data_IF_812681870466
#
_entry.id   IF_812681870466
#
_cell.length_a   1.000
_cell.length_b   1.000
_cell.length_c   1.000
_cell.angle_alpha   90.00
_cell.angle_beta   90.00
_cell.angle_gamma   90.00
#
_symmetry.space_group_name_H-M   'P 1'
#
loop_
_entity.id
_entity.type
_entity.pdbx_description
1 polymer ?
#
# COMPACT_ATOMS: atom_id res chain seq x y z
N UNK A 1 10.23 15.72 -15.82
CA UNK A 1 10.11 16.01 -14.20
C UNK A 1 8.25 16.81 -14.33
N UNK A 2 6.96 16.08 -13.69
CA UNK A 2 5.60 17.21 -13.83
C UNK A 2 6.16 18.33 -13.33
N UNK A 3 5.61 19.75 -14.25
CA UNK A 3 5.59 21.03 -13.66
C UNK A 3 4.34 21.26 -12.87
N UNK A 4 3.97 19.88 -12.27
CA UNK A 4 2.68 19.94 -10.97
C UNK A 4 2.71 21.13 -10.17
N UNK A 5 3.92 21.20 -9.67
CA UNK A 5 4.48 22.43 -9.13
C UNK A 5 4.19 23.80 -9.09
N UNK A 6 4.91 24.37 -10.03
CA UNK A 6 4.60 25.37 -10.85
C UNK A 6 3.37 25.86 -11.42
N UNK A 7 2.68 24.99 -12.09
CA UNK A 7 1.02 25.14 -12.64
C UNK A 7 0.05 25.24 -11.84
N UNK A 8 0.38 24.08 -10.19
CA UNK A 8 -1.08 24.82 -9.33
C UNK A 8 -0.28 25.82 -8.75
N UNK A 9 0.95 26.51 -8.18
CA UNK A 9 1.17 27.49 -7.43
C UNK A 9 0.76 28.63 -7.85
N UNK A 10 0.74 28.99 -9.59
CA UNK A 10 1.13 30.36 -10.31
C UNK A 10 -0.68 29.94 -10.29
N UNK A 11 -1.59 29.59 -10.20
CA UNK A 11 -3.00 29.46 -10.65
C UNK A 11 -4.09 29.81 -9.83
N UNK A 12 -3.41 29.32 -8.46
CA UNK A 12 -4.04 29.16 -7.18
C UNK A 12 -3.59 29.68 -5.75
N UNK A 13 -3.74 31.39 -5.50
CA UNK A 13 -3.56 32.25 -4.36
C UNK A 13 -4.11 30.66 -3.11
N UNK A 14 -3.36 29.65 -3.23
CA UNK A 14 -3.66 28.59 -2.16
C UNK A 14 -2.35 29.12 -1.39
N UNK A 15 -3.21 30.28 -0.18
CA UNK A 15 -1.85 30.50 1.27
C UNK A 15 -2.24 29.00 1.87
N UNK A 16 -1.23 28.49 1.32
CA UNK A 16 -1.03 27.26 2.48
C UNK A 16 -0.03 27.54 3.04
N UNK A 17 0.03 27.30 4.29
CA UNK A 17 1.11 28.16 5.72
C UNK A 17 2.25 27.44 5.29
N UNK A 18 3.26 27.36 4.87
CA UNK A 18 4.64 27.00 4.65
C UNK A 18 5.04 25.24 4.89
N UNK A 19 4.54 24.60 4.23
CA UNK A 19 4.41 23.06 4.00
C UNK A 19 5.91 22.66 3.54
N UNK A 20 7.23 23.43 3.05
CA UNK A 20 8.29 23.10 2.30
C UNK A 20 9.15 22.71 3.69
N UNK A 21 9.05 22.61 4.96
CA UNK A 21 10.36 22.23 5.46
C UNK A 21 9.93 20.92 6.18
N UNK A 22 8.51 20.98 6.79
CA UNK A 22 8.35 20.00 7.81
C UNK A 22 8.09 18.58 7.44
N UNK A 23 6.73 17.93 6.23
CA UNK A 23 6.94 16.93 6.10
C UNK A 23 7.82 16.34 5.06
N UNK A 24 8.60 17.40 4.27
CA UNK A 24 9.66 16.87 3.51
C UNK A 24 10.94 16.49 4.85
N UNK A 25 11.40 17.47 5.39
CA UNK A 25 12.14 16.78 6.79
C UNK A 25 11.94 15.32 7.23
N UNK A 26 10.96 14.88 7.24
CA UNK A 26 10.74 13.64 7.64
C UNK A 26 10.83 12.25 7.00
N UNK A 27 10.45 12.24 5.89
CA UNK A 27 10.22 11.77 4.66
C UNK A 27 12.19 11.77 4.43
N UNK A 28 12.56 12.96 4.25
CA UNK A 28 13.92 12.93 3.72
C UNK A 28 14.45 13.19 4.75
N UNK A 29 14.89 12.74 6.25
CA UNK A 29 15.34 12.31 6.91
C UNK A 29 15.26 10.70 7.04
N UNK A 30 13.87 9.71 6.47
CA UNK A 30 13.97 8.46 6.33
C UNK A 30 14.83 8.22 5.69
N UNK A 31 14.35 9.25 4.20
CA UNK A 31 15.10 8.90 3.02
C UNK A 31 16.40 9.46 2.70
N UNK A 32 16.90 10.29 3.42
CA UNK A 32 18.04 10.65 2.93
C UNK A 32 18.69 10.01 4.29
N UNK A 33 18.25 9.27 5.50
CA UNK A 33 19.00 8.11 6.20
C UNK A 33 19.20 6.74 5.65
N UNK A 34 18.30 6.63 4.68
CA UNK A 34 18.37 4.88 3.63
C UNK A 34 19.25 5.64 2.69
N UNK A 35 19.48 6.40 2.02
CA UNK A 35 20.10 7.03 0.95
C UNK A 35 21.92 7.34 1.70
N UNK A 36 22.38 8.00 2.85
CA UNK A 36 22.66 8.39 3.36
C UNK A 36 23.98 7.05 3.95
N UNK A 37 23.32 5.54 4.29
CA UNK A 37 23.57 5.08 4.84
C UNK A 37 23.26 3.44 3.87
N UNK A 38 22.98 3.25 2.53
CA UNK A 38 22.47 2.78 1.94
C UNK A 38 23.93 2.12 0.98
N UNK A 39 25.02 2.80 1.46
CA UNK A 39 26.34 2.36 0.84
C UNK A 39 27.52 2.49 2.30
N UNK A 40 27.31 2.97 3.17
CA UNK A 40 28.47 3.35 4.18
C UNK A 40 27.77 2.58 5.28
N UNK A 41 28.41 1.19 5.93
CA UNK A 41 28.21 0.82 6.93
C UNK A 41 27.15 0.68 8.34
N UNK A 42 26.23 -0.51 7.99
CA UNK A 42 25.81 -1.70 8.70
C UNK A 42 26.29 -3.00 8.48
N UNK A 43 28.17 -3.18 8.05
CA UNK A 43 28.19 -4.57 7.88
C UNK A 43 28.35 -5.20 9.01
N UNK A 44 27.42 -6.45 8.86
CA UNK A 44 27.29 -7.71 9.82
C UNK A 44 26.37 -8.76 8.97
N UNK A 45 27.13 -9.87 8.94
CA UNK A 45 26.12 -10.80 8.72
C UNK A 45 25.44 -11.63 10.20
N UNK A 46 25.23 -11.02 10.76
CA UNK A 46 24.43 -11.72 11.60
C UNK A 46 22.75 -11.70 11.90
N UNK A 47 22.72 -12.96 12.36
CA UNK A 47 21.38 -13.40 12.66
C UNK A 47 20.41 -12.87 12.92
N UNK A 48 19.15 -12.94 12.59
CA UNK A 48 17.87 -12.20 12.77
C UNK A 48 17.49 -12.12 14.35
N UNK A 49 16.94 -11.15 14.91
CA UNK A 49 16.96 -10.74 16.01
C UNK A 49 15.78 -10.97 16.73
N UNK A 50 15.15 -11.38 17.77
CA UNK A 50 13.68 -11.47 18.21
C UNK A 50 13.20 -9.97 18.85
N UNK A 51 12.26 -9.65 18.75
CA UNK A 51 11.90 -8.12 19.15
C UNK A 51 11.87 -8.36 20.43
N UNK A 52 12.31 -6.61 21.22
CA UNK A 52 11.34 -6.82 22.70
C UNK A 52 10.40 -6.93 23.02
N UNK A 53 10.02 -7.98 23.60
CA UNK A 53 8.27 -8.65 23.49
C UNK A 53 7.67 -7.06 24.23
N UNK A 54 7.94 -6.11 25.00
CA UNK A 54 6.77 -5.34 25.24
C UNK A 54 6.75 -4.51 24.40
N UNK A 55 7.64 -3.95 23.37
CA UNK A 55 7.48 -3.37 22.75
C UNK A 55 6.20 -4.01 21.23
N UNK A 56 6.43 -5.20 20.86
CA UNK A 56 5.40 -6.18 20.09
C UNK A 56 4.21 -5.72 20.79
N UNK A 57 3.89 -6.10 21.99
CA UNK A 57 2.82 -6.09 22.64
C UNK A 57 1.85 -4.80 22.90
N UNK A 58 2.97 -3.67 23.03
CA UNK A 58 2.31 -2.18 22.40
C UNK A 58 1.93 -1.61 21.52
N UNK A 59 2.65 -2.31 20.32
CA UNK A 59 2.59 -2.33 18.71
C UNK A 59 1.15 -2.98 18.12
N UNK A 60 1.00 -4.14 19.17
CA UNK A 60 0.10 -5.20 18.12
C UNK A 60 -1.41 -4.83 18.53
N UNK A 61 -2.01 -3.74 19.34
CA UNK A 61 -3.41 -3.04 19.31
C UNK A 61 -3.16 -1.78 18.09
N UNK A 62 -2.59 -1.04 17.99
CA UNK A 62 -2.65 -0.02 16.96
C UNK A 62 -2.32 -0.60 15.46
N UNK A 63 -1.33 -1.55 15.33
CA UNK A 63 -1.41 -2.89 14.22
C UNK A 63 -2.64 -2.99 13.62
N UNK A 64 -3.39 -3.74 14.57
CA UNK A 64 -4.65 -4.35 14.24
C UNK A 64 -5.46 -3.19 14.13
N UNK A 65 -5.88 -2.23 14.64
CA UNK A 65 -6.67 -1.58 14.39
C UNK A 65 -6.76 -0.39 12.97
N UNK A 66 -5.43 -0.15 13.13
CA UNK A 66 -5.25 1.37 11.68
C UNK A 66 -4.82 0.36 10.29
N UNK A 67 -3.68 -0.84 10.56
CA UNK A 67 -2.98 -1.10 8.98
C UNK A 67 -3.87 -2.30 8.98
N UNK A 68 -4.23 -3.60 9.67
CA UNK A 68 -4.45 -4.81 9.25
C UNK A 68 -6.10 -4.50 8.63
N UNK A 69 -7.16 -3.49 8.76
CA UNK A 69 -8.30 -3.37 8.14
C UNK A 69 -8.21 -3.15 6.36
N UNK A 70 -6.86 -2.87 6.34
CA UNK A 70 -6.42 -2.08 5.13
C UNK A 70 -5.32 -3.44 4.43
N UNK A 71 -4.69 -4.00 4.89
CA UNK A 71 -3.65 -5.33 4.64
C UNK A 71 -3.59 -6.37 5.73
N UNK A 72 -4.88 -7.10 5.44
CA UNK A 72 -5.17 -8.52 6.57
C UNK A 72 -4.46 -9.19 6.44
N UNK A 73 -3.10 -9.26 6.64
CA UNK A 73 -1.73 -10.45 6.33
C UNK A 73 -2.17 -11.41 8.08
N UNK A 74 -2.74 -11.18 8.64
CA UNK A 74 -2.75 -11.53 10.05
C UNK A 74 -4.20 -11.82 10.23
N UNK A 75 -4.35 -13.06 11.35
CA UNK A 75 -5.83 -12.88 12.23
C UNK A 75 -4.88 -12.71 13.70
N UNK A 76 -5.83 -11.69 14.55
CA UNK A 76 -5.24 -10.96 15.82
C UNK A 76 -5.35 -12.45 16.60
N UNK A 77 -6.27 -13.69 16.63
CA UNK A 77 -5.97 -14.65 17.62
C UNK A 77 -4.68 -15.55 17.10
N UNK A 78 -4.61 -15.60 15.73
CA UNK A 78 -3.09 -16.48 15.27
C UNK A 78 -2.13 -15.66 15.41
N UNK A 79 -1.59 -14.40 15.80
CA UNK A 79 -0.56 -13.42 15.87
C UNK A 79 -0.20 -13.47 17.33
N UNK A 80 -1.36 -13.39 18.48
CA UNK A 80 -1.10 -13.40 19.89
C UNK A 80 -0.25 -15.16 19.90
N UNK A 81 -1.20 -16.53 19.66
CA UNK A 81 -0.77 -16.97 19.46
C UNK A 81 1.43 -17.39 19.16
N UNK A 82 1.69 -16.61 18.42
CA UNK A 82 2.75 -16.12 17.97
C UNK A 82 3.63 -15.49 18.86
N UNK A 83 2.73 -14.69 19.32
CA UNK A 83 3.77 -13.55 20.70
C UNK A 83 3.78 -14.83 21.84
N UNK A 84 3.08 -15.34 22.16
CA UNK A 84 2.56 -16.15 23.12
C UNK A 84 4.08 -17.46 23.01
N UNK A 85 4.67 -18.27 22.02
CA UNK A 85 5.22 -18.83 21.75
C UNK A 85 6.41 -18.31 21.78
N UNK A 86 6.87 -17.24 22.01
CA UNK A 86 8.09 -16.10 22.46
C UNK A 86 8.31 -15.75 23.90
N UNK A 87 6.77 -15.80 24.63
CA UNK A 87 6.95 -15.65 25.73
C UNK A 87 7.60 -16.98 27.02
N UNK A 88 7.10 -17.95 26.23
CA UNK A 88 7.27 -19.55 26.66
C UNK A 88 8.38 -20.28 26.32
N UNK A 89 9.09 -19.48 25.69
CA UNK A 89 10.59 -20.36 25.06
C UNK A 89 11.89 -19.47 25.72
N UNK A 90 12.26 -20.34 26.95
CA UNK A 90 13.92 -20.05 27.16
C UNK A 90 15.03 -21.04 26.65
N UNK A 91 14.19 -21.82 26.16
CA UNK A 91 15.18 -23.03 25.36
C UNK A 91 14.00 -23.93 24.48
N UNK A 92 13.85 -23.69 23.27
CA UNK A 92 13.50 -24.62 21.92
C UNK A 92 14.37 -23.77 20.99
N UNK A 93 14.61 -24.92 20.19
CA UNK A 93 15.48 -24.10 18.95
C UNK A 93 14.68 -23.65 17.75
N UNK A 94 13.39 -23.69 17.94
CA UNK A 94 12.81 -23.14 16.69
C UNK A 94 11.81 -22.41 16.78
N UNK A 95 12.18 -21.07 17.28
CA UNK A 95 11.19 -20.12 16.85
C UNK A 95 11.90 -20.24 15.52
N UNK A 96 10.97 -20.44 14.60
CA UNK A 96 10.93 -20.20 13.26
C UNK A 96 11.17 -18.56 12.98
N UNK A 97 11.77 -18.56 11.65
CA UNK A 97 12.38 -17.44 11.29
C UNK A 97 11.34 -16.54 10.44
N UNK A 98 10.41 -17.46 10.03
CA UNK A 98 8.93 -16.29 9.81
C UNK A 98 8.50 -15.50 10.98
N UNK A 99 8.57 -16.21 12.17
CA UNK A 99 7.83 -15.49 13.25
C UNK A 99 8.88 -14.50 14.14
N UNK A 100 9.94 -14.32 13.69
CA UNK A 100 10.69 -13.15 14.07
C UNK A 100 10.68 -12.02 12.96
N UNK A 101 10.62 -12.26 12.15
CA UNK A 101 10.03 -11.42 10.87
C UNK A 101 9.13 -10.88 10.90
N UNK A 102 7.71 -11.96 11.02
CA UNK A 102 6.63 -10.94 11.06
C UNK A 102 6.25 -10.35 12.44
N UNK A 103 6.95 -10.61 13.78
CA UNK A 103 7.22 -9.99 14.53
C UNK A 103 8.09 -8.10 14.90
N UNK A 104 8.50 -8.49 13.85
CA UNK A 104 10.32 -7.14 13.68
C UNK A 104 8.79 -6.17 13.03
N UNK A 105 8.22 -6.74 11.74
CA UNK A 105 7.99 -5.98 10.81
C UNK A 105 6.14 -5.80 11.25
N UNK A 106 5.77 -6.54 11.60
CA UNK A 106 4.78 -5.77 12.80
C UNK A 106 5.04 -4.59 13.20
N UNK A 107 5.85 -4.38 14.34
CA UNK A 107 6.39 -3.21 14.54
C UNK A 107 6.63 -2.36 14.37
N UNK A 108 7.83 -2.29 13.02
CA UNK A 108 8.20 -1.28 12.20
C UNK A 108 6.60 -0.56 11.34
N UNK A 109 6.20 -1.71 11.02
CA UNK A 109 5.39 -1.12 10.02
C UNK A 109 4.23 -0.22 11.03
N UNK A 110 3.95 -0.18 12.13
CA UNK A 110 3.40 0.29 13.06
C UNK A 110 3.61 1.75 13.19
N UNK A 111 5.10 1.78 13.63
CA UNK A 111 6.29 3.18 14.10
C UNK A 111 6.15 4.16 12.64
N UNK A 112 6.37 3.01 11.22
CA UNK A 112 5.91 4.35 10.28
C UNK A 112 4.95 4.50 10.05
N UNK A 113 3.49 4.08 9.94
CA UNK A 113 2.29 4.11 10.45
C UNK A 113 2.19 5.68 11.19
N UNK A 114 2.70 5.37 12.60
CA UNK A 114 2.82 6.61 13.77
C UNK A 114 3.26 7.66 13.74
N UNK A 115 4.92 7.56 12.63
CA UNK A 115 5.37 8.66 12.10
C UNK A 115 4.59 9.22 11.46
N UNK A 116 3.84 8.96 9.88
CA UNK A 116 3.29 9.96 9.40
C UNK A 116 2.33 10.98 10.78
N UNK A 117 1.85 9.82 11.41
CA UNK A 117 0.77 10.51 11.93
C UNK A 117 1.57 11.47 13.11
N UNK A 118 2.36 11.41 13.72
CA UNK A 118 3.81 12.46 14.14
C UNK A 118 3.64 13.71 13.48
N UNK A 119 3.86 13.77 11.94
CA UNK A 119 4.03 14.80 10.85
C UNK A 119 2.40 15.24 10.50
N UNK A 120 1.55 14.75 10.59
CA UNK A 120 0.06 15.50 10.38
C UNK A 120 -0.44 15.96 11.51
N UNK A 121 0.23 15.45 12.87
CA UNK A 121 -0.58 15.97 14.05
C UNK A 121 0.26 17.53 13.98
N UNK A 122 1.77 17.42 14.00
CA UNK A 122 2.35 18.89 13.63
C UNK A 122 2.10 20.03 12.95
N UNK A 123 1.39 19.43 11.32
CA UNK A 123 0.83 20.80 10.61
C UNK A 123 -0.46 21.05 11.04
N UNK A 124 -1.55 20.01 11.55
CA UNK A 124 -2.89 20.85 11.99
C UNK A 124 -2.48 21.47 13.35
N UNK A 125 -1.26 21.31 14.50
CA UNK A 125 -0.84 21.86 15.13
C UNK A 125 0.61 22.40 15.17
N UNK A 126 1.22 23.40 14.76
CA UNK A 126 2.18 23.85 14.41
C UNK A 126 3.40 23.92 16.19
N UNK A 127 2.09 24.33 17.22
CA UNK A 127 2.71 24.75 18.41
C UNK A 127 3.09 23.34 19.19
N UNK A 128 2.66 22.58 18.92
CA UNK A 128 3.05 20.67 19.70
C UNK A 128 4.34 20.49 19.37
N UNK A 129 5.26 20.53 20.19
CA UNK A 129 6.68 20.66 20.31
C UNK A 129 7.11 18.62 19.89
N UNK A 130 5.98 17.84 19.83
CA UNK A 130 6.02 16.34 19.79
C UNK A 130 6.92 15.82 18.58
N UNK A 131 8.02 16.14 18.14
CA UNK A 131 9.23 15.54 17.27
C UNK A 131 9.21 14.38 17.80
N UNK A 132 9.26 13.80 16.51
CA UNK A 132 9.58 11.95 16.65
C UNK A 132 10.86 11.62 17.25
N UNK A 133 11.14 11.55 18.65
CA UNK A 133 12.43 11.07 19.89
C UNK A 133 13.36 11.03 18.79
N UNK A 134 14.47 11.35 18.60
CA UNK A 134 15.69 10.69 18.90
C UNK A 134 15.36 8.88 18.85
N UNK A 135 15.56 8.75 19.89
CA UNK A 135 14.55 7.28 20.28
C UNK A 135 14.45 6.30 19.37
N UNK A 136 12.75 7.20 19.01
CA UNK A 136 12.05 6.17 18.35
C UNK A 136 12.77 6.05 16.37
N UNK A 137 13.56 7.41 16.24
CA UNK A 137 14.22 7.06 15.04
C UNK A 137 15.45 6.00 14.97
N UNK A 138 16.16 5.73 16.28
CA UNK A 138 17.12 4.20 16.17
C UNK A 138 16.13 3.28 16.43
N UNK A 139 15.49 2.98 17.60
CA UNK A 139 14.13 1.75 17.47
C UNK A 139 13.48 1.61 15.82
N UNK A 140 13.37 2.71 15.16
CA UNK A 140 13.30 2.13 13.31
C UNK A 140 14.12 1.28 12.69
N UNK A 141 15.43 1.92 12.51
CA UNK A 141 17.14 1.61 12.47
C UNK A 141 17.13 0.25 12.78
N UNK A 142 16.55 -0.49 14.18
CA UNK A 142 17.10 -1.65 14.68
C UNK A 142 16.76 -2.53 14.14
N UNK A 143 15.25 -1.97 14.12
CA UNK A 143 13.64 -2.91 12.91
C UNK A 143 14.14 -3.12 11.87
N UNK A 144 14.52 -2.15 10.40
CA UNK A 144 14.88 -1.79 9.41
C UNK A 144 16.28 -3.16 9.05
N UNK A 145 17.22 -2.60 10.41
CA UNK A 145 18.55 -3.47 10.69
C UNK A 145 18.01 -5.17 10.24
N UNK A 146 17.03 -5.47 10.90
CA UNK A 146 16.21 -6.63 10.94
C UNK A 146 15.66 -7.30 9.73
N UNK A 147 15.21 -6.54 8.85
CA UNK A 147 14.13 -6.46 7.80
C UNK A 147 15.78 -6.94 6.65
N UNK A 148 16.47 -6.10 7.00
CA UNK A 148 17.19 -6.08 5.59
C UNK A 148 17.79 -7.20 5.84
N UNK A 149 18.36 -8.11 7.23
CA UNK A 149 19.05 -9.35 7.36
C UNK A 149 18.32 -10.39 6.52
N UNK A 150 16.80 -10.45 6.69
CA UNK A 150 15.57 -11.08 6.26
C UNK A 150 15.48 -11.11 4.69
N UNK A 151 15.79 -10.14 4.02
CA UNK A 151 16.12 -10.15 2.60
C UNK A 151 17.76 -11.61 2.49
N UNK A 152 18.44 -11.18 2.49
CA UNK A 152 19.07 -11.55 3.30
C UNK A 152 19.43 -13.47 3.05
N UNK A 153 18.66 -13.53 3.75
CA UNK A 153 18.51 -14.91 4.54
C UNK A 153 17.10 -15.63 4.15
N UNK A 154 16.62 -15.81 3.11
CA UNK A 154 15.52 -16.31 2.64
C UNK A 154 15.39 -18.36 3.05
N UNK A 155 15.29 -18.42 4.66
CA UNK A 155 14.54 -19.54 5.73
C UNK A 155 13.33 -19.47 5.08
N UNK A 156 12.66 -18.50 4.37
CA UNK A 156 11.22 -18.30 4.03
C UNK A 156 10.52 -19.18 3.02
N UNK A 157 11.40 -19.66 2.11
CA UNK A 157 11.06 -20.25 0.92
C UNK A 157 10.40 -21.43 0.97
N UNK A 158 10.01 -22.12 2.24
CA UNK A 158 9.41 -23.34 2.52
C UNK A 158 7.87 -23.04 2.49
N UNK A 159 7.06 -23.55 1.60
CA UNK A 159 5.51 -22.82 1.56
C UNK A 159 4.86 -23.44 2.90
N UNK A 160 4.80 -22.49 3.49
CA UNK A 160 3.83 -22.01 4.45
C UNK A 160 3.24 -20.88 4.93
N UNK A 161 1.96 -20.79 5.50
CA UNK A 161 1.79 -19.76 5.72
C UNK A 161 1.88 -18.41 6.44
N UNK A 162 2.54 -19.00 7.18
CA UNK A 162 3.82 -18.01 7.99
C UNK A 162 4.79 -17.51 7.32
N UNK A 163 5.59 -17.79 6.49
CA UNK A 163 6.38 -18.18 5.73
C UNK A 163 5.66 -17.12 4.56
N UNK A 164 4.90 -17.24 4.17
CA UNK A 164 4.12 -16.04 2.93
C UNK A 164 3.55 -15.10 3.80
N UNK A 165 3.47 -14.75 4.88
CA UNK A 165 3.03 -13.27 6.06
C UNK A 165 4.32 -12.69 5.91
N UNK A 166 5.50 -13.39 6.51
CA UNK A 166 6.40 -13.15 6.71
C UNK A 166 7.11 -12.24 5.11
N UNK A 167 6.86 -13.04 4.27
CA UNK A 167 7.25 -12.47 2.75
C UNK A 167 6.44 -11.17 2.51
N UNK A 168 5.38 -11.12 2.45
CA UNK A 168 4.16 -10.16 2.38
C UNK A 168 4.42 -8.56 3.76
N UNK A 169 4.76 -8.97 4.21
CA UNK A 169 4.99 -7.87 5.41
C UNK A 169 6.44 -7.18 5.17
N UNK A 170 7.74 -8.10 4.62
CA UNK A 170 8.42 -7.41 4.21
C UNK A 170 7.90 -6.79 2.93
N UNK A 171 7.13 -7.08 1.82
CA UNK A 171 7.22 -6.20 0.99
C UNK A 171 6.22 -4.87 1.16
N UNK A 172 5.89 -4.92 1.81
CA UNK A 172 5.23 -3.52 2.67
C UNK A 172 6.19 -2.68 2.86
N UNK A 173 6.92 -3.05 3.97
CA UNK A 173 8.29 -2.62 4.36
C UNK A 173 9.38 -1.90 3.19
N UNK A 174 9.64 -3.15 2.18
CA UNK A 174 10.46 -2.97 0.93
C UNK A 174 9.87 -1.86 -0.36
N UNK A 175 8.72 -1.99 0.05
CA UNK A 175 8.22 -0.68 -1.02
C UNK A 175 8.04 0.61 -0.29
N UNK A 176 8.40 1.36 0.73
CA UNK A 176 8.46 2.56 1.47
C UNK A 176 10.41 2.38 1.51
N UNK A 177 11.00 1.30 1.75
CA UNK A 177 12.58 1.36 2.78
C UNK A 177 13.64 1.28 1.69
N UNK A 178 12.95 0.10 0.49
CA UNK A 178 14.38 -0.42 -0.16
C UNK A 178 14.28 -0.15 -1.80
N UNK A 179 15.29 -0.48 -2.23
CA UNK A 179 15.30 -0.04 -3.31
C UNK A 179 14.44 -1.25 -4.65
N UNK A 180 13.57 -0.66 -5.87
CA UNK A 180 12.89 -1.60 -6.58
C UNK A 180 13.16 -2.82 -6.33
N UNK A 181 13.95 -2.93 -7.34
CA UNK A 181 14.44 -3.83 -7.29
C UNK A 181 14.73 -5.28 -6.47
N UNK A 182 14.95 -4.83 -4.92
CA UNK A 182 14.77 -5.61 -4.02
C UNK A 182 13.39 -6.13 -3.78
N UNK A 183 12.45 -5.15 -3.43
CA UNK A 183 10.97 -5.03 -3.63
C UNK A 183 10.78 -6.55 -4.56
N UNK A 184 10.99 -6.34 -5.75
CA UNK A 184 10.61 -7.15 -6.73
C UNK A 184 11.19 -8.53 -6.83
N UNK A 185 12.19 -8.14 -6.57
CA UNK A 185 12.65 -10.18 -5.92
C UNK A 185 11.77 -10.82 -4.85
N UNK A 186 11.36 -10.22 -2.93
CA UNK A 186 10.82 -10.56 -2.78
C UNK A 186 9.71 -10.71 -3.22
N UNK A 187 9.08 -9.80 -3.83
CA UNK A 187 7.84 -10.19 -4.03
C UNK A 187 7.43 -11.57 -5.04
N UNK A 188 8.54 -11.24 -5.87
CA UNK A 188 8.52 -12.47 -6.59
C UNK A 188 8.36 -14.19 -6.02
N UNK A 189 9.06 -14.13 -4.81
CA UNK A 189 9.51 -14.73 -3.53
C UNK A 189 7.78 -15.29 -3.02
N UNK A 190 6.89 -14.31 -2.57
CA UNK A 190 6.00 -14.31 -2.56
C UNK A 190 5.18 -15.09 -3.29
N UNK A 191 4.74 -14.55 -4.06
CA UNK A 191 4.32 -15.23 -5.39
C UNK A 191 4.86 -17.01 -5.70
N UNK A 192 5.53 -17.26 -5.95
CA UNK A 192 6.18 -18.92 -6.14
C UNK A 192 5.78 -19.20 -4.52
N UNK A 193 5.43 -18.79 -3.41
CA UNK A 193 5.09 -19.36 -1.88
C UNK A 193 3.93 -19.70 -2.15
N UNK A 194 2.74 -18.45 -2.84
CA UNK A 194 1.50 -18.17 -2.72
C UNK A 194 0.95 -19.40 -3.80
N UNK A 195 1.68 -20.07 -4.97
CA UNK A 195 1.20 -20.53 -6.19
C UNK A 195 1.50 -22.26 -5.26
N UNK A 196 2.65 -22.32 -4.78
CA UNK A 196 3.34 -23.47 -4.25
C UNK A 196 1.88 -23.87 -3.03
N UNK A 197 1.51 -23.10 -2.37
CA UNK A 197 0.39 -23.65 -1.75
C UNK A 197 -0.92 -23.72 -1.87
N UNK A 198 -1.26 -23.29 -3.24
CA UNK A 198 -2.68 -23.04 -3.77
C UNK A 198 -3.19 -21.66 -3.17
N UNK A 199 -2.89 -20.74 -2.83
CA UNK A 199 -3.45 -19.30 -2.23
C UNK A 199 -4.49 -19.24 -3.46
N UNK A 200 -4.34 -18.76 -4.53
CA UNK A 200 -5.10 -17.58 -5.71
C UNK A 200 -5.94 -19.15 -5.47
N UNK A 201 -5.90 -20.22 -5.39
CA UNK A 201 -7.45 -21.62 -5.61
C UNK A 201 -7.75 -21.64 -4.34
N UNK A 202 -8.10 -20.93 -3.49
CA UNK A 202 -8.78 -20.65 -1.90
C UNK A 202 -10.13 -21.30 -2.27
N UNK A 203 -10.84 -21.07 -3.16
CA UNK A 203 -12.27 -21.39 -3.47
C UNK A 203 -12.40 -22.47 -3.64
N UNK A 204 -11.16 -23.28 -4.16
CA UNK A 204 -11.96 -24.69 -4.34
C UNK A 204 -11.07 -25.78 -3.08
N UNK A 205 -10.62 -24.89 -1.87
CA UNK A 205 -9.82 -25.93 -1.03
C UNK A 205 -11.22 -25.41 0.22
N UNK A 206 -12.56 -24.69 0.23
CA UNK A 206 -13.36 -24.57 0.92
C UNK A 206 -14.19 -25.97 1.56
N UNK A 207 -13.77 -27.03 0.79
CA UNK A 207 -14.74 -28.30 1.06
C UNK A 207 -13.32 -29.39 2.02
N UNK A 208 -12.27 -28.55 2.36
CA UNK A 208 -10.86 -29.30 2.92
C UNK A 208 -10.42 -28.35 4.40
N UNK A 209 -10.88 -27.20 4.20
CA UNK A 209 -10.24 -26.07 5.30
C UNK A 209 -11.59 -25.54 6.11
N UNK A 210 -11.19 -24.73 7.34
CA UNK A 210 -12.05 -24.12 8.26
C UNK A 210 -12.57 -22.71 7.53
N UNK A 211 -13.74 -22.44 7.56
CA UNK A 211 -13.71 -21.11 7.34
C UNK A 211 -12.94 -20.38 7.70
N UNK A 212 -12.33 -20.03 8.52
CA UNK A 212 -11.38 -19.28 9.38
C UNK A 212 -10.02 -19.39 8.46
N UNK A 213 -9.27 -20.50 8.44
CA UNK A 213 -8.48 -20.79 7.38
C UNK A 213 -8.74 -20.54 5.64
N UNK A 214 -9.87 -20.33 5.15
CA UNK A 214 -9.96 -20.02 3.97
C UNK A 214 -10.30 -18.38 4.09
N UNK A 215 -10.60 -17.92 4.91
CA UNK A 215 -10.12 -16.52 5.39
C UNK A 215 -9.32 -16.07 5.23
N UNK A 216 -8.25 -16.47 5.80
CA UNK A 216 -6.94 -16.21 5.78
C UNK A 216 -6.53 -16.16 4.25
N UNK A 217 -6.64 -17.45 3.33
CA UNK A 217 -5.90 -17.47 2.08
C UNK A 217 -6.66 -16.65 1.47
N UNK A 218 -7.94 -16.29 1.52
CA UNK A 218 -8.71 -15.46 0.48
C UNK A 218 -8.55 -13.87 0.54
N UNK A 219 -7.94 -13.60 2.29
CA UNK A 219 -7.39 -12.45 2.38
C UNK A 219 -5.58 -12.34 1.64
N UNK A 220 -4.71 -13.50 2.25
CA UNK A 220 -3.55 -13.18 1.50
C UNK A 220 -3.69 -13.40 -0.27
N UNK A 221 -4.29 -14.29 -0.85
CA UNK A 221 -4.97 -13.89 -2.46
C UNK A 221 -4.82 -12.53 -2.68
N UNK A 222 -5.85 -11.65 -2.04
CA UNK A 222 -6.42 -10.24 -2.62
C UNK A 222 -4.95 -9.40 -2.27
N UNK A 223 -4.24 -9.30 -0.75
CA UNK A 223 -3.07 -9.06 -0.55
C UNK A 223 -2.50 -8.87 -1.52
N UNK A 224 -1.66 -9.97 -2.05
CA UNK A 224 -0.66 -10.29 -3.06
C UNK A 224 -1.05 -9.80 -4.17
N UNK A 225 -2.72 -9.80 -5.10
CA UNK A 225 -3.24 -9.36 -6.30
C UNK A 225 -3.17 -7.75 -6.15
N UNK A 226 -3.54 -7.13 -5.13
CA UNK A 226 -3.54 -5.58 -4.89
C UNK A 226 -2.24 -5.36 -5.25
N UNK A 227 -1.12 -5.46 -3.93
CA UNK A 227 -0.02 -5.56 -4.20
C UNK A 227 0.96 -5.36 -5.53
N UNK A 228 0.50 -6.55 -6.46
CA UNK A 228 1.00 -7.20 -7.68
C UNK A 228 0.33 -5.38 -8.57
N UNK A 229 -0.40 -5.19 -8.45
CA UNK A 229 -0.58 -3.91 -9.38
C UNK A 229 0.27 -2.60 -9.15
N UNK A 230 0.37 -2.22 -7.70
CA UNK A 230 0.80 -1.20 -6.79
C UNK A 230 2.45 -1.45 -7.69
N UNK A 231 2.89 -2.58 -7.59
CA UNK A 231 4.28 -3.15 -7.86
C UNK A 231 4.73 -2.77 -9.60
N UNK A 232 3.39 -3.34 -10.49
CA UNK A 232 3.68 -2.61 -11.57
C UNK A 232 3.54 -1.42 -12.21
N UNK A 233 2.84 -0.85 -11.27
CA UNK A 233 2.76 1.10 -11.51
C UNK A 233 4.37 1.56 -10.87
N UNK A 234 5.08 1.03 -10.20
CA UNK A 234 6.02 1.24 -9.35
C UNK A 234 7.40 1.32 -10.16
N UNK A 235 7.35 -0.08 -10.06
CA UNK A 235 8.65 -0.94 -11.06
C UNK A 235 8.82 -0.46 -12.51
N UNK A 236 7.48 -0.11 -13.06
CA UNK A 236 7.05 -0.51 -14.86
C UNK A 236 7.25 -1.89 -15.26
N UNK A 237 6.87 -3.04 -14.02
CA UNK A 237 6.63 -4.57 -14.45
C UNK A 237 5.28 -4.52 -14.83
N UNK A 238 5.64 -5.84 -15.68
CA UNK A 238 3.96 -6.18 -16.22
C UNK A 238 3.58 -7.20 -14.89
N UNK A 239 2.28 -6.91 -14.66
CA UNK A 239 1.21 -8.00 -13.76
C UNK A 239 1.87 -9.64 -13.45
N UNK A 240 2.19 -9.84 -12.57
CA UNK A 240 2.86 -11.39 -12.22
C UNK A 240 1.28 -12.37 -12.01
N UNK A 241 0.46 -11.41 -11.23
CA UNK A 241 -0.73 -11.97 -11.14
C UNK A 241 -1.76 -11.87 -11.94
N UNK A 242 -2.30 -12.57 -12.90
CA UNK A 242 -3.47 -12.06 -13.72
C UNK A 242 -4.40 -12.54 -13.49
N UNK A 243 -5.57 -11.46 -13.63
CA UNK A 243 -7.29 -11.48 -13.11
C UNK A 243 -8.22 -13.07 -13.70
N UNK A 244 -7.69 -13.90 -14.41
CA UNK A 244 -7.70 -14.96 -14.34
C UNK A 244 -7.67 -16.29 -13.84
N UNK A 245 -6.66 -15.83 -12.48
CA UNK A 245 -5.70 -16.82 -11.49
C UNK A 245 -6.57 -16.69 -10.52
N UNK A 246 -7.17 -15.80 -10.10
CA UNK A 246 -7.77 -15.43 -8.60
C UNK A 246 -9.37 -14.92 -8.99
N UNK A 247 -10.30 -15.48 -8.03
CA UNK A 247 -11.79 -15.61 -7.27
C UNK A 247 -11.72 -14.32 -7.19
N UNK A 248 -12.31 -13.22 -7.84
CA UNK A 248 -12.99 -12.01 -7.05
C UNK A 248 -14.26 -12.47 -6.17
N UNK A 249 -14.58 -13.05 -5.31
CA UNK A 249 -16.10 -12.83 -4.27
C UNK A 249 -16.52 -11.73 -4.41
N UNK A 250 -17.71 -11.30 -5.47
CA UNK A 250 -18.37 -10.15 -5.76
C UNK A 250 -19.85 -10.49 -4.34
N UNK A 251 -19.86 -11.61 -3.88
CA UNK A 251 -21.54 -11.72 -3.76
C UNK A 251 -22.19 -12.05 -2.28
N UNK A 252 -20.75 -11.75 -1.12
CA UNK A 252 -21.35 -11.86 0.26
C UNK A 252 -21.08 -10.14 1.09
N UNK A 253 -21.84 -9.35 0.74
CA UNK A 253 -22.68 -8.35 1.23
C UNK A 253 -23.22 -8.76 2.77
N UNK A 254 -22.37 -8.77 4.04
CA UNK A 254 -22.45 -8.54 4.71
C UNK A 254 -21.78 -7.04 5.43
N UNK A 255 -22.50 -6.83 6.60
CA UNK A 255 -22.63 -5.58 7.06
C UNK A 255 -20.99 -4.45 7.84
N UNK A 256 -20.29 -5.00 6.86
CA UNK A 256 -18.75 -4.55 6.39
C UNK A 256 -18.68 -3.99 4.92
N UNK A 257 -18.37 -3.08 4.56
CA UNK A 257 -17.92 -2.99 3.42
C UNK A 257 -16.86 -3.66 3.37
N UNK A 258 -15.94 -4.70 2.99
CA UNK A 258 -14.74 -5.70 2.60
C UNK A 258 -13.82 -4.39 2.06
N UNK A 259 -13.46 -3.76 2.71
CA UNK A 259 -12.39 -2.91 1.64
C UNK A 259 -11.29 -3.68 1.43
N UNK A 260 -11.15 -4.92 1.50
CA UNK A 260 -10.26 -5.42 0.89
C UNK A 260 -10.45 -6.15 -1.01
N UNK A 261 -11.70 -6.40 -0.34
CA UNK A 261 -12.58 -7.15 -1.86
C UNK A 261 -12.52 -5.59 -3.20
N UNK A 262 -12.94 -4.78 -2.23
CA UNK A 262 -13.54 -3.05 -3.11
C UNK A 262 -11.90 -3.30 -3.61
N UNK A 263 -11.16 -3.11 -2.84
CA UNK A 263 -9.55 -2.86 -3.39
C UNK A 263 -9.15 -3.54 -4.27
N UNK A 264 -9.55 -5.00 -4.11
CA UNK A 264 -8.88 -6.56 -5.44
C UNK A 264 -9.67 -6.04 -6.93
N UNK A 265 -11.17 -5.63 -6.61
CA UNK A 265 -11.67 -5.38 -8.18
C UNK A 265 -11.45 -3.93 -8.28
N UNK A 266 -10.97 -3.02 -8.01
CA UNK A 266 -10.24 -1.93 -8.58
C UNK A 266 -8.69 -1.83 -8.67
N UNK A 267 -8.09 -3.50 -8.33
CA UNK A 267 -7.03 -3.26 -9.09
C UNK A 267 -6.94 -4.57 -10.26
N UNK A 268 -8.10 -5.25 -10.63
CA UNK A 268 -8.23 -5.70 -11.96
C UNK A 268 -8.78 -5.10 -13.02
N UNK A 269 -9.03 -3.72 -12.68
CA UNK A 269 -9.70 -2.25 -13.31
C UNK A 269 -8.45 -1.41 -13.97
N UNK A 270 -7.17 -1.44 -12.63
CA UNK A 270 -6.24 -1.02 -12.92
C UNK A 270 -5.21 -2.28 -14.17
N UNK A 271 -5.15 -3.43 -13.56
CA UNK A 271 -4.48 -4.69 -14.68
C UNK A 271 -5.01 -4.22 -16.21
N UNK A 272 -6.35 -4.22 -16.27
CA UNK A 272 -7.13 -3.84 -17.40
C UNK A 272 -6.63 -2.67 -18.09
N UNK A 273 -5.96 -1.71 -17.29
CA UNK A 273 -5.75 -0.26 -17.81
C UNK A 273 -4.24 -0.19 -17.95
N UNK A 274 -3.73 -1.02 -16.98
CA UNK A 274 -2.09 -1.35 -17.46
C UNK A 274 -1.55 -1.86 -18.59
N UNK A 275 -2.09 -3.38 -18.82
CA UNK A 275 -2.35 -3.98 -20.11
C UNK A 275 -2.64 -3.70 -21.30
N UNK A 276 -3.85 -2.33 -21.47
CA UNK A 276 -4.05 -1.91 -22.89
C UNK A 276 -3.15 -0.52 -22.73
N UNK A 277 -2.86 -0.07 -21.70
CA UNK A 277 -2.30 0.94 -22.03
C UNK A 277 -0.70 1.24 -22.06
N UNK A 278 -0.58 0.70 -21.16
CA UNK A 278 1.39 1.04 -20.58
C UNK A 278 1.93 -0.33 -20.48
N UNK A 279 1.43 -1.46 -20.52
CA UNK A 279 2.27 -2.68 -21.17
C UNK A 279 3.31 -2.66 -22.66
N UNK A 280 4.55 -3.15 -22.77
CA UNK A 280 5.61 -2.93 -23.70
C UNK A 280 5.18 -3.36 -24.84
N UNK A 281 3.92 -3.83 -24.80
CA UNK A 281 3.70 -4.82 -26.33
C UNK A 281 2.31 -3.35 -26.93
N UNK A 282 2.38 -2.39 -26.12
CA UNK A 282 0.89 -1.52 -26.69
C UNK A 282 1.84 -1.03 -27.76
N UNK A 283 1.08 -1.05 -29.38
CA UNK A 283 1.47 0.15 -29.83
C UNK A 283 0.51 1.41 -29.97
N UNK A 284 1.36 2.48 -30.80
CA UNK A 284 0.34 3.78 -31.06
C UNK A 284 -0.57 3.10 -31.68
N UNK A 285 -1.73 4.47 -31.16
CA UNK A 285 -2.93 4.07 -31.39
C UNK A 285 -3.64 5.45 -32.34
N UNK A 286 -4.71 5.56 -32.77
CA UNK A 286 -5.69 6.15 -33.23
C UNK A 286 -6.32 6.95 -32.29
N UNK A 287 -7.15 8.77 -32.63
CA UNK A 287 -7.94 9.33 -31.47
C UNK A 287 -8.67 7.34 -31.12
N UNK A 288 -9.82 7.47 -32.35
CA UNK A 288 -11.03 6.64 -32.09
C UNK A 288 -10.45 5.42 -31.91
N UNK A 289 -9.51 4.76 -31.62
CA UNK A 289 -8.95 3.73 -30.79
C UNK A 289 -8.76 3.74 -29.32
N UNK A 290 -8.56 4.84 -29.10
CA UNK A 290 -8.02 5.43 -27.44
C UNK A 290 -9.28 5.32 -27.58
N UNK A 291 -10.38 5.90 -27.43
CA UNK A 291 -11.65 6.32 -27.34
C UNK A 291 -11.94 5.25 -26.95
N UNK A 292 -12.29 4.47 -27.88
CA UNK A 292 -12.87 3.08 -27.61
C UNK A 292 -12.64 2.45 -26.47
N UNK A 293 -11.43 2.52 -26.15
CA UNK A 293 -10.55 1.85 -24.99
C UNK A 293 -11.25 2.20 -23.80
N UNK A 294 -10.84 4.06 -23.34
CA UNK A 294 -10.75 4.59 -22.39
C UNK A 294 -12.54 4.99 -21.72
N UNK A 295 -13.45 5.37 -23.18
CA UNK A 295 -14.98 4.79 -22.61
C UNK A 295 -15.43 4.58 -21.63
N UNK A 296 -15.22 2.65 -22.06
CA UNK A 296 -15.64 1.69 -21.36
C UNK A 296 -15.22 1.40 -20.00
N UNK A 297 -13.88 1.82 -20.01
CA UNK A 297 -12.94 1.78 -18.41
C UNK A 297 -13.34 2.89 -17.79
N UNK A 298 -13.31 4.32 -17.48
CA UNK A 298 -13.86 4.69 -17.21
C UNK A 298 -15.71 4.49 -16.42
N UNK A 299 -16.51 4.04 -17.56
CA UNK A 299 -17.84 3.97 -17.31
C UNK A 299 -17.58 2.36 -16.04
N UNK A 300 -16.71 1.54 -16.39
CA UNK A 300 -16.34 0.73 -15.42
C UNK A 300 -15.89 0.89 -14.17
N UNK A 301 -14.86 2.18 -13.82
CA UNK A 301 -14.95 2.73 -12.63
C UNK A 301 -15.80 3.27 -12.07
N UNK A 302 -16.75 4.49 -12.97
CA UNK A 302 -18.25 5.04 -12.26
C UNK A 302 -19.09 4.09 -11.65
N UNK A 303 -19.10 2.66 -12.49
CA UNK A 303 -20.04 1.82 -11.57
C UNK A 303 -19.48 0.80 -10.87
N UNK A 304 -18.24 1.05 -10.41
CA UNK A 304 -17.55 0.47 -9.72
C UNK A 304 -17.78 0.71 -8.22
N UNK A 305 -17.36 2.35 -8.25
CA UNK A 305 -17.49 3.12 -6.97
C UNK A 305 -19.66 3.19 -6.32
N UNK A 306 -20.16 3.34 -7.62
CA UNK A 306 -21.69 2.76 -7.28
C UNK A 306 -21.65 1.76 -6.85
N UNK A 307 -21.51 0.78 -6.96
CA UNK A 307 -21.22 -0.59 -6.29
C UNK A 307 -20.95 -0.67 -5.14
N UNK A 308 -19.75 -0.28 -4.36
CA UNK A 308 -19.55 -0.11 -3.34
C UNK A 308 -20.25 0.94 -2.46
N UNK A 309 -21.35 1.35 -2.68
CA UNK A 309 -22.25 2.76 -2.09
C UNK A 309 -21.33 3.76 -2.13
N UNK A 310 -20.58 4.31 -2.76
CA UNK A 310 -19.85 5.81 -2.51
C UNK A 310 -20.80 6.51 -3.04
N UNK A 311 -21.64 7.42 -2.67
CA UNK A 311 -21.91 8.89 -3.05
C UNK A 311 -20.60 10.01 -3.13
N UNK A 312 -20.21 10.09 -4.13
CA UNK A 312 -19.59 11.35 -4.96
C UNK A 312 -19.78 12.93 -4.48
N UNK A 313 -20.88 12.84 -4.02
CA UNK A 313 -21.16 14.07 -4.02
C UNK A 313 -21.53 14.11 -2.25
N UNK A 314 -21.68 13.22 -1.52
CA UNK A 314 -21.93 13.34 -0.07
C UNK A 314 -20.51 13.10 0.24
N UNK A 315 -19.46 12.54 -0.44
CA UNK A 315 -18.25 12.26 -0.24
C UNK A 315 -17.17 13.33 -0.40
N UNK A 316 -17.51 14.84 -1.36
CA UNK A 316 -16.97 15.32 -1.42
C UNK A 316 -17.14 17.07 -0.68
N UNK A 317 -18.45 17.12 -0.31
CA UNK A 317 -18.81 17.94 0.87
C UNK A 317 -18.47 17.57 2.30
N UNK A 318 -18.49 16.48 2.89
CA UNK A 318 -17.71 15.58 3.90
C UNK A 318 -16.71 14.20 3.63
N UNK A 319 -15.67 14.60 3.41
CA UNK A 319 -14.98 13.92 3.35
C UNK A 319 -14.45 12.62 4.38
N UNK A 320 -14.66 13.17 5.47
CA UNK A 320 -14.92 12.93 6.61
C UNK A 320 -15.40 11.98 7.27
N UNK A 321 -16.92 12.59 7.00
CA UNK A 321 -17.81 11.33 7.29
C UNK A 321 -17.63 10.05 7.04
N UNK A 322 -17.37 9.58 6.02
CA UNK A 322 -16.53 8.08 6.17
C UNK A 322 -15.37 8.21 5.11
N UNK A 323 -14.55 7.42 5.79
CA UNK A 323 -13.18 7.77 5.51
C UNK A 323 -12.75 6.79 4.33
N UNK A 324 -13.57 5.77 4.56
CA UNK A 324 -13.28 4.84 3.94
C UNK A 324 -14.24 4.70 2.49
N UNK A 325 -15.38 5.49 2.10
CA UNK A 325 -15.73 6.04 0.65
C UNK A 325 -14.69 6.86 0.13
N UNK A 326 -14.15 8.12 1.36
CA UNK A 326 -13.77 8.98 0.81
C UNK A 326 -12.14 8.32 0.18
N UNK A 327 -11.61 7.22 0.40
CA UNK A 327 -10.39 6.53 0.42
C UNK A 327 -10.65 5.73 -0.92
N UNK A 328 -11.90 5.33 -1.10
CA UNK A 328 -12.26 4.19 -2.46
C UNK A 328 -12.53 5.44 -3.53
N UNK A 329 -13.34 6.87 -3.48
CA UNK A 329 -13.12 7.58 -4.32
C UNK A 329 -11.89 8.55 -4.79
N UNK A 330 -10.92 8.55 -3.46
CA UNK A 330 -9.76 8.80 -3.88
C UNK A 330 -8.63 7.79 -5.11
N UNK A 331 -8.94 6.75 -4.60
CA UNK A 331 -8.15 5.50 -5.49
C UNK A 331 -8.99 5.27 -7.21
N UNK A 332 -10.25 5.78 -6.98
CA UNK A 332 -11.02 5.56 -8.29
C UNK A 332 -10.45 7.02 -8.95
N UNK A 333 -10.57 7.69 -8.24
CA UNK A 333 -9.76 9.17 -9.29
C UNK A 333 -8.55 8.85 -9.65
N UNK A 334 -7.62 8.47 -8.66
CA UNK A 334 -6.30 7.85 -9.58
C UNK A 334 -5.92 7.07 -10.58
N UNK A 335 -6.86 6.04 -10.63
CA UNK A 335 -6.79 4.79 -11.29
C UNK A 335 -7.44 6.03 -13.07
N UNK A 336 -8.62 6.96 -12.79
CA UNK A 336 -9.05 7.64 -13.98
C UNK A 336 -7.75 8.55 -14.45
N UNK A 337 -7.09 9.10 -13.59
CA UNK A 337 -5.53 9.92 -14.07
C UNK A 337 -4.65 9.13 -14.70
N UNK A 338 -4.65 7.92 -14.76
CA UNK A 338 -3.76 6.43 -14.70
C UNK A 338 -4.31 6.37 -16.50
N UNK A 339 -5.74 6.33 -16.51
CA UNK A 339 -6.02 6.33 -17.83
C UNK A 339 -5.77 7.53 -18.58
N UNK A 340 -6.29 8.34 -18.13
CA UNK A 340 -6.60 9.46 -19.27
C UNK A 340 -5.05 10.19 -19.57
N UNK A 341 -4.12 10.19 -18.36
CA UNK A 341 -2.44 10.86 -18.73
C UNK A 341 -2.15 10.82 -19.93
N UNK A 342 -2.05 9.15 -20.49
CA UNK A 342 -1.22 9.75 -22.12
C UNK A 342 -1.74 9.93 -22.83
N UNK A 343 -3.14 10.17 -22.68
CA UNK A 343 -3.81 10.67 -23.83
C UNK A 343 -4.30 12.19 -23.68
N UNK A 344 -3.56 13.16 -22.72
CA UNK A 344 -3.76 14.74 -22.71
C UNK A 344 -4.48 15.64 -23.70
N UNK A 345 -3.66 15.50 -24.29
CA UNK A 345 -3.60 15.89 -25.84
C UNK A 345 -4.47 15.53 -27.10
N UNK A 346 -5.44 14.52 -26.56
CA UNK A 346 -6.67 14.28 -27.10
C UNK A 346 -7.98 15.14 -27.01
N UNK A 347 -8.38 15.07 -28.30
CA UNK A 347 -9.44 16.58 -28.95
C UNK A 347 -10.89 16.51 -27.85
N UNK A 348 -10.94 14.84 -27.48
CA UNK A 348 -12.38 14.94 -27.04
C UNK A 348 -12.35 15.13 -25.13
N UNK A 349 -13.28 16.38 -24.77
CA UNK A 349 -13.94 16.52 -23.41
C UNK A 349 -13.17 15.57 -22.51
N UNK A 350 -13.54 14.20 -22.76
CA UNK A 350 -12.98 13.47 -21.02
C UNK A 350 -11.72 13.36 -20.59
N UNK A 351 -10.98 13.65 -21.71
CA UNK A 351 -9.24 13.46 -21.76
C UNK A 351 -8.53 14.79 -21.15
N UNK A 352 -9.83 15.95 -21.30
CA UNK A 352 -9.08 17.25 -20.85
C UNK A 352 -10.05 17.25 -19.20
N UNK A 353 -10.38 16.44 -18.84
CA UNK A 353 -10.79 16.11 -17.12
C UNK A 353 -9.33 16.17 -16.37
N UNK A 354 -8.87 16.07 -17.11
CA UNK A 354 -7.33 15.30 -16.23
C UNK A 354 -6.66 16.52 -15.04
N UNK A 355 -6.84 17.98 -15.40
CA UNK A 355 -6.78 18.69 -14.10
C UNK A 355 -7.73 18.80 -13.20
N UNK A 356 -9.35 18.88 -13.53
CA UNK A 356 -10.12 18.45 -12.57
C UNK A 356 -10.13 17.44 -12.01
N UNK A 357 -9.67 16.46 -12.12
CA UNK A 357 -9.92 15.20 -11.66
C UNK A 357 -8.40 15.02 -10.71
N UNK A 358 -7.14 15.42 -10.45
CA UNK A 358 -5.87 16.01 -10.16
C UNK A 358 -6.25 16.74 -8.93
N UNK A 359 -7.01 17.78 -9.20
CA UNK A 359 -7.78 18.78 -8.33
C UNK A 359 -7.98 18.41 -7.43
N UNK A 360 -8.91 17.78 -7.83
CA UNK A 360 -10.01 16.89 -6.90
C UNK A 360 -9.53 15.81 -5.72
N UNK A 361 -8.40 14.86 -6.59
CA UNK A 361 -7.80 14.36 -5.93
C UNK A 361 -7.06 15.10 -4.32
N UNK A 362 -6.51 15.77 -4.87
CA UNK A 362 -5.50 16.63 -3.69
C UNK A 362 -6.43 17.21 -2.87
N UNK A 363 -7.36 17.97 -3.07
CA UNK A 363 -8.55 18.23 -2.02
C UNK A 363 -9.31 17.68 -1.13
N UNK A 364 -9.17 16.39 -1.68
CA UNK A 364 -9.51 15.18 -1.21
C UNK A 364 -8.17 14.32 0.17
N UNK A 365 -7.21 13.83 -0.21
CA UNK A 365 -5.90 13.83 0.07
C UNK A 365 -5.56 14.76 1.62
N UNK A 366 -5.76 16.41 1.26
CA UNK A 366 -5.67 17.21 2.25
C UNK A 366 -6.65 17.14 3.47
N UNK A 367 -8.32 17.26 2.42
CA UNK A 367 -9.21 16.89 3.59
C UNK A 367 -9.38 15.34 4.42
N UNK A 368 -8.83 14.66 4.33
CA UNK A 368 -8.29 13.26 5.07
C UNK A 368 -6.96 13.33 5.72
N UNK A 369 -6.30 14.29 5.25
CA UNK A 369 -5.35 14.78 6.14
C UNK A 369 -5.61 15.58 6.91
N UNK A 370 -6.25 16.42 6.73
CA UNK A 370 -7.19 17.64 7.76
C UNK A 370 -7.98 16.85 9.39
N UNK A 371 -8.63 15.51 8.84
CA UNK A 371 -9.29 15.02 9.49
C UNK A 371 -8.86 15.09 11.26
N UNK A 372 -9.86 15.39 12.02
CA UNK A 372 -9.34 15.54 13.51
C UNK A 372 -10.13 14.55 14.47
N UNK A 373 -10.31 13.45 14.01
CA UNK A 373 -11.13 12.81 15.16
C UNK A 373 -10.29 11.56 15.65
N UNK A 374 -10.66 11.44 16.78
CA UNK A 374 -9.64 10.74 18.18
C UNK A 374 -10.24 9.04 17.22
N UNK A 375 -11.15 8.50 16.72
CA UNK A 375 -11.70 7.52 16.38
C UNK A 375 -10.88 6.84 15.25
N UNK A 376 -9.67 6.36 15.62
CA UNK A 376 -9.23 4.79 15.00
C UNK A 376 -9.37 4.44 13.61
N UNK A 377 -10.19 4.63 12.71
CA UNK A 377 -10.08 4.39 11.11
C UNK A 377 -9.34 6.07 10.36
N UNK A 378 -8.31 5.70 10.75
CA UNK A 378 -7.56 6.51 9.48
C UNK A 378 -6.96 6.10 8.52
N UNK A 379 -7.22 6.25 7.05
CA UNK A 379 -6.66 5.82 6.13
C UNK A 379 -5.27 5.98 6.04
N UNK A 380 -4.64 4.52 6.19
CA UNK A 380 -3.41 4.02 6.19
C UNK A 380 -2.73 5.13 4.34
N UNK A 381 -2.98 6.05 4.71
CA UNK A 381 -2.30 7.39 3.62
C UNK A 381 -1.08 6.33 2.57
N UNK A 382 0.49 5.87 4.13
CA UNK A 382 1.14 5.34 3.57
C UNK A 382 1.21 4.27 2.48
N UNK A 383 -0.56 3.51 2.07
CA UNK A 383 -0.71 2.18 0.77
C UNK A 383 -1.07 3.60 -0.50
N UNK A 384 -0.84 4.48 -0.07
CA UNK A 384 -1.71 5.54 -1.42
C UNK A 384 -0.82 6.75 -1.58
N UNK A 385 0.67 6.95 -1.32
CA UNK A 385 1.59 7.59 -1.94
C UNK A 385 2.29 7.12 -3.33
N UNK A 386 2.08 6.02 -3.32
CA UNK A 386 2.64 5.23 -4.72
C UNK A 386 1.86 6.21 -5.95
N UNK A 387 0.73 5.89 -5.61
CA UNK A 387 0.01 6.21 -6.90
C UNK A 387 0.07 7.83 -7.41
N UNK A 388 -0.11 9.13 -6.20
CA UNK A 388 0.63 10.10 -6.79
C UNK A 388 1.93 11.06 -7.50
N UNK A 389 3.17 9.90 -6.56
CA UNK A 389 4.47 10.11 -7.52
C UNK A 389 4.32 9.70 -8.80
N UNK A 390 3.64 8.67 -9.27
CA UNK A 390 3.73 7.52 -10.40
C UNK A 390 3.48 8.65 -11.38
N UNK A 391 2.01 9.46 -11.26
CA UNK A 391 2.06 10.75 -12.21
C UNK A 391 3.20 11.59 -12.80
N UNK A 392 3.97 11.59 -11.92
CA UNK A 392 5.68 12.08 -11.97
C UNK A 392 6.79 11.60 -12.93
N UNK A 393 6.58 10.28 -12.72
CA UNK A 393 7.64 9.08 -13.35
C UNK A 393 7.26 8.91 -14.83
N UNK A 394 6.21 8.54 -15.60
CA UNK A 394 5.89 7.96 -16.30
C UNK A 394 5.78 9.06 -17.64
N UNK A 395 7.01 9.99 -17.44
CA UNK A 395 8.15 11.11 -18.33
C UNK A 395 9.76 10.59 -18.80
N UNK A 396 9.78 9.48 -18.67
CA UNK A 396 10.89 8.96 -18.73
C UNK A 396 11.79 8.34 -19.64
N UNK A 397 10.30 7.53 -20.44
CA UNK A 397 10.37 6.56 -21.78
C UNK A 397 9.57 7.22 -22.90
N UNK A 398 8.98 8.26 -22.99
CA UNK A 398 8.08 8.87 -24.31
C UNK A 398 8.90 9.82 -24.80
N UNK A 399 9.59 9.86 -25.60
CA UNK A 399 10.38 11.15 -26.44
C UNK A 399 11.11 10.01 -27.57
#
# INVERSE_FOLDING_TARGET
MLDFRDSISSRFDLDIPGPENACLSTHDRIDGFVDSKCYQCFSGPGPLTKPPLFILECMMEPYFSNINPHFPIWNREDFQRIVNSFRQHHASTEVGWASIVCCNNLILMTLMADSVHSVRRRWVQPASSENMTPMTLDLIEGFLANARRATENLGLLSPRVINLQALLSLCVVAQQLFPLHLLDFIFAQAVRCAETMGIFQWHRLRNKMTESEISVYKNLAYCLYTMDKRICWTASVSPRILKSQIQLDMALLDDNPKALAAKAELASIEETIFLQIYAGHVTTRTEDEVRAIVEPLIQRLDNWLVRQGVDVEATMRQPQSCPAHAGLFLSSLCAKLLLIWPFRGHPDDCFQQHWSIAVTCVRLLVSLWESRDNDAQHVSIPMYVPQAEQVAHANLYTY
#
